data_IF_868321057227
#
_entry.id   IF_868321057227
#
_cell.length_a   1.000
_cell.length_b   1.000
_cell.length_c   1.000
_cell.angle_alpha   90.00
_cell.angle_beta   90.00
_cell.angle_gamma   90.00
#
_symmetry.space_group_name_H-M   'P 1'
#
loop_
_entity.id
_entity.type
_entity.pdbx_description
1 polymer ?
#
# COMPACT_ATOMS: atom_id res chain seq x y z
N UNK A 1 18.61 12.25 0.64
CA UNK A 1 17.58 11.24 0.82
C UNK A 1 18.48 9.50 1.32
N UNK A 2 18.71 9.55 2.32
CA UNK A 2 19.72 8.06 3.22
C UNK A 2 19.11 7.04 3.24
N UNK A 3 19.49 5.90 2.59
CA UNK A 3 19.41 4.53 2.86
C UNK A 3 20.16 3.84 4.33
N UNK A 4 19.45 3.55 4.91
CA UNK A 4 20.28 3.03 6.30
C UNK A 4 20.15 1.41 5.89
N UNK A 5 21.15 0.60 6.53
CA UNK A 5 21.29 -0.74 6.28
C UNK A 5 21.02 -1.64 7.96
N UNK A 6 20.29 -2.49 7.72
CA UNK A 6 20.18 -3.39 8.69
C UNK A 6 21.13 -4.83 8.50
N UNK A 7 21.84 -4.93 9.00
CA UNK A 7 22.61 -6.36 9.43
C UNK A 7 21.62 -7.62 9.42
N UNK A 8 21.51 -8.76 8.97
CA UNK A 8 20.50 -9.98 8.89
C UNK A 8 22.26 -11.33 9.10
N UNK A 9 22.27 -11.98 9.94
CA UNK A 9 23.06 -13.21 9.71
C UNK A 9 22.49 -14.58 9.86
N UNK A 10 22.70 -14.74 8.86
CA UNK A 10 22.01 -16.07 8.85
C UNK A 10 23.16 -17.28 8.56
N UNK A 11 23.09 -18.58 9.40
CA UNK A 11 24.05 -19.57 9.21
C UNK A 11 24.64 -20.18 8.28
N UNK A 12 24.25 -20.26 7.05
CA UNK A 12 24.40 -20.47 5.93
C UNK A 12 25.31 -19.35 5.01
N UNK A 13 24.66 -18.11 4.75
CA UNK A 13 24.50 -16.82 4.05
C UNK A 13 24.95 -16.36 4.25
N UNK A 14 26.23 -16.10 5.70
CA UNK A 14 26.63 -14.76 6.34
C UNK A 14 26.18 -14.41 6.71
N UNK A 15 26.14 -13.01 6.84
CA UNK A 15 25.87 -11.53 6.59
C UNK A 15 25.11 -10.70 5.94
N UNK A 16 23.57 -10.46 5.59
CA UNK A 16 22.81 -10.07 4.47
C UNK A 16 22.62 -8.40 5.25
N UNK A 17 22.80 -7.50 3.69
CA UNK A 17 22.30 -5.81 4.27
C UNK A 17 20.78 -5.95 4.09
N UNK A 18 20.48 -5.82 4.74
CA UNK A 18 18.59 -5.03 4.54
C UNK A 18 18.81 -3.56 4.54
N UNK A 19 18.14 -2.93 2.95
CA UNK A 19 18.31 -1.70 2.78
C UNK A 19 16.65 -0.92 3.75
N UNK A 20 16.53 -0.14 4.32
CA UNK A 20 15.74 0.67 5.25
C UNK A 20 15.53 2.33 5.00
N UNK A 21 14.39 2.81 4.58
CA UNK A 21 14.65 4.20 4.10
C UNK A 21 14.67 4.62 5.96
N UNK A 22 15.24 5.80 5.47
CA UNK A 22 15.86 6.53 7.06
C UNK A 22 14.74 7.38 7.50
N UNK A 23 14.30 8.06 6.50
CA UNK A 23 12.82 8.92 6.88
C UNK A 23 11.69 7.44 7.89
N UNK A 24 11.23 6.67 7.64
CA UNK A 24 10.97 5.71 8.16
C UNK A 24 11.10 4.60 9.12
N UNK A 25 12.49 4.62 8.95
CA UNK A 25 13.30 3.35 10.17
C UNK A 25 13.17 5.36 11.81
N UNK A 26 13.83 6.57 11.17
CA UNK A 26 13.12 7.21 12.09
C UNK A 26 12.00 7.95 12.68
N UNK A 27 10.93 7.80 11.95
CA UNK A 27 9.60 7.57 12.81
C UNK A 27 8.70 6.23 13.58
N UNK A 28 9.53 5.39 12.84
CA UNK A 28 9.34 3.81 13.74
C UNK A 28 9.87 4.04 15.22
N UNK A 29 11.61 4.40 15.12
CA UNK A 29 12.14 4.30 16.70
C UNK A 29 10.98 5.42 16.96
N UNK A 30 11.13 6.72 16.64
CA UNK A 30 10.49 7.57 17.81
C UNK A 30 8.89 7.07 18.33
N UNK A 31 8.35 6.14 17.66
CA UNK A 31 7.12 5.40 17.96
C UNK A 31 7.34 4.51 19.17
N UNK A 32 8.55 3.66 19.00
CA UNK A 32 9.10 2.62 19.60
C UNK A 32 9.81 3.22 20.83
N UNK A 33 10.21 4.68 20.61
CA UNK A 33 10.82 5.21 21.96
C UNK A 33 10.05 5.83 22.83
N UNK A 34 8.74 6.10 22.83
CA UNK A 34 7.51 6.82 23.27
C UNK A 34 6.33 6.05 23.20
N UNK A 35 6.29 4.90 23.75
CA UNK A 35 5.10 4.09 23.79
C UNK A 35 3.64 4.61 24.50
N UNK A 36 3.93 5.20 25.54
CA UNK A 36 2.81 5.93 25.79
C UNK A 36 2.65 7.35 25.29
N UNK A 37 3.71 7.98 24.45
CA UNK A 37 3.36 9.26 23.62
C UNK A 37 2.25 9.15 23.05
N UNK A 38 3.07 10.08 21.82
CA UNK A 38 1.76 10.38 20.61
C UNK A 38 1.39 9.44 19.74
N UNK A 39 -0.07 9.33 19.43
CA UNK A 39 -1.20 8.35 19.20
C UNK A 39 -0.50 8.90 17.97
N UNK A 40 -0.44 9.51 16.64
CA UNK A 40 -0.07 9.96 15.55
C UNK A 40 0.91 10.85 15.31
N UNK A 41 1.91 10.47 14.15
CA UNK A 41 2.76 11.72 14.01
C UNK A 41 2.56 11.89 12.63
N UNK A 42 3.10 13.25 12.31
CA UNK A 42 2.79 14.38 10.76
C UNK A 42 4.47 14.23 10.56
N UNK A 43 4.29 14.40 8.85
CA UNK A 43 5.73 14.50 8.53
C UNK A 43 5.08 15.76 7.16
N UNK A 44 5.48 16.95 6.72
CA UNK A 44 5.58 17.59 5.96
C UNK A 44 6.55 17.00 4.57
N UNK A 45 6.02 16.95 3.14
CA UNK A 45 6.65 16.97 2.14
C UNK A 45 6.64 17.77 1.41
N UNK A 46 7.28 18.56 1.36
CA UNK A 46 7.23 20.07 0.24
C UNK A 46 8.61 19.54 -0.67
N UNK A 47 8.23 19.78 -2.00
CA UNK A 47 9.45 19.48 -3.61
C UNK A 47 10.07 18.69 -3.19
N UNK A 48 9.56 17.17 -3.28
CA UNK A 48 9.97 15.77 -2.42
C UNK A 48 10.93 15.43 -1.86
N UNK A 49 10.84 16.37 -0.76
CA UNK A 49 11.53 16.14 0.42
C UNK A 49 10.97 16.68 1.84
N UNK A 50 11.18 15.24 2.41
CA UNK A 50 10.42 14.72 3.81
C UNK A 50 11.21 15.73 4.59
N UNK A 51 10.56 16.29 5.27
CA UNK A 51 10.77 17.34 6.43
C UNK A 51 11.01 16.29 7.47
N UNK A 52 11.25 16.88 9.24
CA UNK A 52 11.36 15.91 10.23
C UNK A 52 9.71 15.73 10.79
N UNK A 53 9.84 14.44 11.21
CA UNK A 53 8.38 13.96 12.25
C UNK A 53 8.66 14.59 13.36
N UNK A 54 7.02 15.04 13.53
CA UNK A 54 6.83 15.53 14.81
C UNK A 54 5.33 15.15 15.29
N UNK A 55 5.68 14.33 16.44
CA UNK A 55 4.37 14.31 17.31
C UNK A 55 3.38 14.94 17.79
N UNK A 56 1.69 14.30 17.42
CA UNK A 56 0.81 15.47 17.83
C UNK A 56 0.76 14.80 19.34
N UNK A 57 0.15 15.78 20.13
CA UNK A 57 -0.06 16.11 21.40
C UNK A 57 -1.41 15.36 22.17
N UNK A 58 -1.11 14.13 22.39
CA UNK A 58 -2.98 13.48 22.72
C UNK A 58 -2.72 12.74 24.08
N UNK A 59 -3.60 12.90 24.87
CA UNK A 59 -4.04 12.55 26.05
C UNK A 59 -4.37 11.47 25.90
N UNK A 60 -3.79 10.36 26.53
CA UNK A 60 -4.90 9.08 26.14
C UNK A 60 -5.77 8.51 26.96
N UNK A 61 -6.88 8.00 26.74
CA UNK A 61 -8.25 7.94 27.35
C UNK A 61 -7.89 7.32 28.74
N UNK A 62 -7.95 7.84 29.93
CA UNK A 62 -8.34 6.93 31.47
C UNK A 62 -8.87 6.43 31.71
N UNK A 63 -8.43 4.95 30.85
CA UNK A 63 -9.26 3.74 31.15
C UNK A 63 -8.44 2.68 31.79
N UNK A 64 -9.27 1.69 32.57
CA UNK A 64 -8.26 -0.09 32.61
C UNK A 64 -7.82 -0.03 31.42
N UNK A 65 -8.75 -0.51 30.33
CA UNK A 65 -8.20 -0.77 29.19
C UNK A 65 -7.09 -0.13 28.23
N UNK A 66 -7.10 1.31 28.99
CA UNK A 66 -5.80 1.66 28.33
C UNK A 66 -4.03 1.59 28.96
N UNK A 67 -4.94 1.87 30.21
CA UNK A 67 -3.65 0.98 31.76
C UNK A 67 -3.15 -0.28 30.43
N UNK A 68 -4.20 -1.33 30.23
CA UNK A 68 -3.73 -2.57 29.82
C UNK A 68 -2.78 -2.72 28.20
N UNK A 69 -3.40 -1.87 27.67
CA UNK A 69 -3.30 -1.57 26.29
C UNK A 69 -1.49 -0.98 26.32
N UNK A 70 -1.68 0.09 27.03
CA UNK A 70 0.31 0.59 27.03
C UNK A 70 0.82 -0.11 27.89
N UNK A 71 0.86 -0.94 28.68
CA UNK A 71 1.57 -1.77 29.27
C UNK A 71 1.74 -2.86 28.40
N UNK A 72 0.87 -3.40 27.45
CA UNK A 72 1.48 -4.37 26.39
C UNK A 72 2.25 -4.08 25.38
N UNK A 73 1.87 -2.57 24.64
CA UNK A 73 2.63 -2.40 24.02
C UNK A 73 4.13 -1.52 24.52
N UNK A 74 4.28 -1.07 25.29
CA UNK A 74 5.40 -0.90 26.12
C UNK A 74 6.11 -2.07 26.24
N UNK A 75 5.80 -3.43 26.24
CA UNK A 75 6.65 -4.73 26.77
C UNK A 75 7.12 -5.02 25.05
N UNK A 76 6.09 -4.62 23.73
CA UNK A 76 6.43 -5.38 22.57
C UNK A 76 7.38 -4.21 21.87
N UNK A 77 7.37 -3.16 22.32
CA UNK A 77 8.13 -1.81 22.14
C UNK A 77 9.40 -2.16 22.44
N UNK A 78 9.81 -2.77 23.56
CA UNK A 78 10.88 -2.39 23.99
C UNK A 78 11.68 -4.14 23.85
N UNK A 79 10.42 -5.06 23.15
CA UNK A 79 11.55 -6.39 22.74
C UNK A 79 11.56 -5.56 20.80
N UNK A 80 11.03 -5.16 20.62
CA UNK A 80 11.70 -4.91 19.26
C UNK A 80 12.65 -3.72 19.30
N UNK A 81 12.53 -3.16 19.92
CA UNK A 81 13.99 -1.88 20.16
C UNK A 81 15.35 -2.51 20.22
N UNK A 82 15.09 -4.04 20.91
CA UNK A 82 16.56 -4.81 21.67
C UNK A 82 17.17 -3.87 22.12
N UNK A 83 16.84 -2.77 23.36
CA UNK A 83 17.88 -2.21 23.87
C UNK A 83 18.81 -1.23 23.09
N UNK A 84 20.12 -1.17 23.34
CA UNK A 84 21.06 -0.20 22.51
C UNK A 84 21.04 -0.31 21.12
N UNK A 85 20.46 -1.35 20.66
CA UNK A 85 20.59 -1.63 18.90
C UNK A 85 19.59 -0.51 18.15
N UNK A 86 18.66 -0.20 19.02
CA UNK A 86 17.26 0.45 18.70
C UNK A 86 16.86 0.32 17.53
N UNK A 87 16.65 -1.23 17.06
CA UNK A 87 16.14 -1.89 16.09
C UNK A 87 14.42 -1.26 15.53
N UNK A 88 14.30 -2.07 14.67
CA UNK A 88 12.55 -1.10 14.06
C UNK A 88 11.97 -2.88 13.81
N UNK A 89 10.53 -2.98 12.97
CA UNK A 89 10.05 -4.40 13.44
C UNK A 89 10.77 -5.01 12.12
N UNK A 90 11.46 -4.79 10.80
CA UNK A 90 12.03 -5.28 10.05
C UNK A 90 13.28 -5.70 10.74
N UNK A 91 13.41 -5.68 11.95
CA UNK A 91 15.20 -6.53 12.43
C UNK A 91 14.62 -7.48 13.33
N UNK A 92 13.07 -7.66 13.69
CA UNK A 92 12.59 -8.81 14.76
C UNK A 92 12.25 -9.96 13.97
N UNK A 93 12.78 -11.61 14.72
CA UNK A 93 12.05 -12.21 14.39
C UNK A 93 10.60 -12.13 15.39
N UNK A 94 9.59 -12.43 13.98
CA UNK A 94 8.34 -12.19 14.13
C UNK A 94 7.31 -13.65 14.90
N UNK A 95 8.34 -14.37 15.15
CA UNK A 95 7.87 -15.21 15.26
C UNK A 95 7.98 -15.61 16.71
N UNK A 96 9.14 -15.50 17.05
CA UNK A 96 9.75 -15.45 18.42
C UNK A 96 9.22 -14.06 19.29
N UNK A 97 8.68 -13.63 18.71
CA UNK A 97 7.87 -12.72 19.59
C UNK A 97 6.06 -12.88 19.64
N UNK A 98 5.65 -13.20 18.84
CA UNK A 98 4.53 -13.73 18.52
C UNK A 98 3.26 -13.74 19.60
N UNK A 99 4.11 -14.15 21.27
CA UNK A 99 2.96 -13.77 22.14
C UNK A 99 3.25 -12.61 22.72
N UNK A 100 4.15 -11.56 22.76
CA UNK A 100 3.92 -10.24 22.71
C UNK A 100 3.08 -9.87 21.96
N UNK A 101 3.11 -9.61 20.79
CA UNK A 101 1.88 -9.46 19.89
C UNK A 101 0.71 -9.56 19.85
N UNK A 102 0.01 -11.07 20.51
CA UNK A 102 -0.52 -11.35 20.60
C UNK A 102 -1.29 -10.22 21.90
N UNK A 103 -0.54 -10.42 23.19
CA UNK A 103 -1.35 -9.68 23.74
C UNK A 103 -1.33 -8.54 23.66
N UNK A 104 -0.55 -7.22 23.25
CA UNK A 104 -0.67 -6.56 22.39
C UNK A 104 -1.84 -5.89 21.62
N UNK A 105 -2.37 -6.95 20.64
CA UNK A 105 -3.47 -7.07 19.42
C UNK A 105 -4.53 -6.78 20.69
N UNK A 106 -4.39 -8.13 21.11
CA UNK A 106 -6.04 -8.17 22.97
C UNK A 106 -6.07 -7.14 23.19
N UNK A 107 -5.16 -6.56 23.42
CA UNK A 107 -5.52 -5.48 24.80
C UNK A 107 -5.85 -4.34 24.09
N UNK A 108 -5.20 -4.34 22.81
CA UNK A 108 -5.96 -3.18 21.62
C UNK A 108 -7.50 -3.68 21.07
N UNK A 109 -7.78 -4.76 20.83
CA UNK A 109 -9.21 -5.24 20.61
C UNK A 109 -10.13 -5.15 21.78
N UNK A 110 -9.76 -4.83 22.98
CA UNK A 110 -10.46 -4.22 23.99
C UNK A 110 -10.81 -3.57 24.57
N UNK A 111 -9.64 -2.28 24.20
CA UNK A 111 -9.51 -0.69 24.38
C UNK A 111 -10.25 -0.39 23.31
N UNK A 112 -10.67 -0.39 22.10
CA UNK A 112 -11.11 -0.16 20.39
C UNK A 112 -13.03 -0.28 21.43
N UNK A 113 -13.33 -2.56 21.73
CA UNK A 113 -14.64 -2.47 22.22
C UNK A 113 -15.51 -1.60 23.56
N UNK A 114 -14.27 -1.51 24.14
CA UNK A 114 -14.79 -0.71 25.56
C UNK A 114 -14.69 0.78 25.26
N UNK A 115 -14.15 1.55 24.12
CA UNK A 115 -14.42 2.87 23.67
C UNK A 115 -15.12 3.04 22.82
N UNK A 116 -15.93 2.16 21.90
CA UNK A 116 -16.69 1.83 21.07
C UNK A 116 -18.13 2.00 22.14
N UNK A 117 -18.23 1.03 23.33
CA UNK A 117 -19.45 0.77 24.10
C UNK A 117 -19.55 2.49 24.64
N UNK A 118 -18.74 3.04 25.01
CA UNK A 118 -18.64 4.18 25.19
C UNK A 118 -19.33 5.66 24.60
N UNK A 119 -19.58 5.33 23.15
CA UNK A 119 -20.00 6.73 22.27
C UNK A 119 -21.77 6.65 22.52
N UNK A 120 -22.36 5.10 22.68
CA UNK A 120 -23.74 5.33 22.96
C UNK A 120 -23.86 5.74 24.61
N UNK A 121 -23.29 6.35 25.28
CA UNK A 121 -23.27 7.02 26.69
C UNK A 121 -24.54 7.58 26.73
N UNK A 122 -25.15 8.23 27.62
CA UNK A 122 -26.70 8.67 27.54
C UNK A 122 -26.40 10.36 27.39
N UNK A 123 -25.51 10.29 28.08
CA UNK A 123 -24.91 12.01 27.60
C UNK A 123 -24.51 12.78 26.64
N UNK A 124 -24.81 13.78 25.88
CA UNK A 124 -23.97 14.31 24.74
C UNK A 124 -22.62 14.50 25.19
N UNK A 125 -22.50 14.75 26.38
CA UNK A 125 -20.73 15.80 26.57
C UNK A 125 -20.06 14.24 26.79
N UNK A 126 -20.46 13.06 27.39
CA UNK A 126 -19.10 12.16 27.40
C UNK A 126 -19.43 11.35 26.04
N UNK A 127 -20.48 11.07 25.31
CA UNK A 127 -20.38 10.73 23.69
C UNK A 127 -19.65 11.68 22.78
N UNK A 128 -19.60 12.83 22.80
CA UNK A 128 -19.10 13.24 22.43
C UNK A 128 -17.10 13.22 22.52
N UNK A 129 -17.12 13.11 23.99
CA UNK A 129 -15.63 13.02 24.08
C UNK A 129 -14.85 11.20 24.18
N UNK A 130 -16.01 10.08 24.34
CA UNK A 130 -16.34 9.00 23.82
C UNK A 130 -15.60 8.93 21.67
N UNK A 131 -16.23 9.75 21.61
CA UNK A 131 -16.50 9.80 19.70
C UNK A 131 -14.78 9.96 19.33
N UNK A 132 -14.57 11.57 20.37
CA UNK A 132 -12.80 11.56 19.95
C UNK A 132 -11.94 10.95 20.55
N UNK A 133 -12.24 10.36 21.60
CA UNK A 133 -11.38 9.15 22.23
C UNK A 133 -10.79 8.06 21.03
N UNK A 134 -12.32 7.67 20.59
CA UNK A 134 -12.39 6.05 19.47
C UNK A 134 -11.42 6.79 18.60
N UNK A 135 -11.79 7.71 17.73
CA UNK A 135 -10.79 8.55 17.05
C UNK A 135 -9.71 8.70 16.60
N UNK A 136 -8.98 8.92 18.03
CA UNK A 136 -7.86 9.08 18.10
C UNK A 136 -6.81 7.50 18.65
N UNK A 137 -7.57 6.59 18.95
CA UNK A 137 -7.09 5.50 19.02
C UNK A 137 -7.53 4.45 18.04
N UNK A 138 -8.28 5.11 17.24
CA UNK A 138 -8.25 4.23 15.57
C UNK A 138 -7.03 4.94 14.88
N UNK A 139 -6.37 5.73 15.20
CA UNK A 139 -5.52 6.65 14.17
C UNK A 139 -3.84 6.21 14.95
N UNK A 140 -3.93 5.12 15.97
CA UNK A 140 -2.56 4.43 16.16
C UNK A 140 -1.81 4.36 15.35
N UNK A 141 -0.74 4.62 15.57
CA UNK A 141 0.82 4.07 14.43
C UNK A 141 0.40 4.80 13.46
N UNK A 142 -0.19 5.51 13.07
CA UNK A 142 0.03 6.75 11.67
C UNK A 142 0.27 7.73 11.95
N UNK A 143 0.61 7.87 10.75
CA UNK A 143 1.92 9.22 10.22
C UNK A 143 1.20 9.45 9.40
N UNK A 144 0.62 10.65 9.12
CA UNK A 144 0.21 12.19 8.74
C UNK A 144 0.93 12.74 7.56
N UNK A 145 0.82 12.48 6.55
CA UNK A 145 1.65 13.31 5.42
C UNK A 145 0.86 14.59 4.44
N UNK A 146 1.86 15.75 4.72
CA UNK A 146 1.12 16.71 4.46
C UNK A 146 2.18 17.15 2.77
N UNK A 147 1.32 16.74 2.10
CA UNK A 147 2.40 16.51 0.83
C UNK A 147 1.76 18.13 -0.09
N UNK A 148 3.16 18.69 -0.01
CA UNK A 148 2.94 19.92 -1.00
C UNK A 148 3.38 19.98 -2.27
N UNK A 149 2.76 19.91 -3.41
CA UNK A 149 2.82 19.46 -4.63
C UNK A 149 3.59 21.19 -5.29
N UNK A 150 3.92 20.80 -6.38
CA UNK A 150 4.82 22.05 -7.10
C UNK A 150 4.34 22.66 -7.65
N UNK A 151 2.69 23.00 -7.27
CA UNK A 151 1.83 24.34 -7.79
C UNK A 151 1.70 24.80 -6.27
N UNK A 152 1.84 24.29 -5.33
CA UNK A 152 1.67 24.68 -3.56
C UNK A 152 0.52 24.03 -3.09
N UNK A 153 -0.25 23.30 -3.76
CA UNK A 153 -1.34 22.71 -3.55
C UNK A 153 -1.40 21.33 -2.50
N UNK A 154 -2.00 21.67 -1.58
CA UNK A 154 -1.72 20.36 -0.42
C UNK A 154 -3.12 19.21 -0.55
N UNK A 155 -1.98 18.20 -0.54
CA UNK A 155 -2.80 16.53 -0.64
C UNK A 155 -2.52 16.17 0.62
N UNK A 156 -3.44 15.32 1.37
CA UNK A 156 -3.37 14.80 2.33
C UNK A 156 -3.12 13.51 2.45
N UNK A 157 -2.28 12.50 2.89
CA UNK A 157 -2.33 11.05 2.96
C UNK A 157 -1.93 10.75 4.37
N UNK A 158 -1.86 9.87 4.84
CA UNK A 158 -1.50 8.61 6.14
C UNK A 158 -0.71 7.41 5.63
N UNK A 159 0.32 7.61 6.44
CA UNK A 159 0.97 6.20 6.46
C UNK A 159 0.83 5.27 7.80
N UNK A 160 0.43 3.63 7.25
CA UNK A 160 0.07 3.22 9.08
C UNK A 160 1.81 2.40 8.72
N UNK A 161 1.86 2.56 10.19
CA UNK A 161 2.92 2.02 10.68
C UNK A 161 3.69 0.39 10.59
N UNK A 162 4.39 -0.65 10.49
CA UNK A 162 3.99 -1.42 11.11
C UNK A 162 4.48 -2.26 12.97
N UNK A 163 4.22 -1.40 13.55
CA UNK A 163 3.80 -0.61 15.08
C UNK A 163 2.44 -1.07 14.99
N UNK A 164 1.58 -0.57 13.91
CA UNK A 164 0.06 -0.61 14.73
C UNK A 164 -0.27 -2.00 14.91
N UNK A 165 -1.16 -2.25 16.09
CA UNK A 165 -1.21 -3.63 16.15
C UNK A 165 -1.62 -4.49 15.24
N UNK A 166 -2.94 -4.34 14.82
CA UNK A 166 -3.51 -5.15 13.62
C UNK A 166 -2.22 -5.45 12.69
N UNK A 167 -1.28 -4.36 12.08
CA UNK A 167 0.10 -5.00 11.41
C UNK A 167 0.63 -5.85 12.17
N UNK A 168 1.39 -5.58 13.06
CA UNK A 168 2.01 -6.50 14.15
C UNK A 168 1.66 -7.90 13.76
N UNK A 169 0.17 -8.08 14.46
CA UNK A 169 -0.79 -9.11 14.33
C UNK A 169 -0.49 -9.63 12.78
N UNK A 170 -0.81 -8.93 11.86
CA UNK A 170 -0.75 -9.72 10.19
C UNK A 170 0.83 -10.32 10.03
N UNK A 171 1.94 -9.32 10.12
CA UNK A 171 3.09 -9.78 10.38
C UNK A 171 3.57 -11.25 10.94
N UNK A 172 2.79 -11.44 12.02
CA UNK A 172 3.27 -12.71 13.15
C UNK A 172 2.36 -14.07 12.57
N UNK A 173 1.15 -13.44 11.79
CA UNK A 173 0.59 -14.62 11.03
C UNK A 173 1.06 -15.39 9.93
N UNK A 174 1.82 -13.72 8.98
CA UNK A 174 2.10 -14.02 8.02
C UNK A 174 3.66 -15.39 8.01
N UNK A 175 4.55 -14.98 8.68
CA UNK A 175 5.68 -15.43 9.70
C UNK A 175 5.07 -16.69 10.11
N UNK A 176 3.73 -17.35 11.00
CA UNK A 176 3.66 -18.55 11.25
C UNK A 176 3.02 -19.39 10.11
N UNK A 177 2.58 -18.40 8.98
CA UNK A 177 2.07 -19.32 7.64
C UNK A 177 3.47 -19.69 7.35
N UNK A 178 4.04 -19.03 6.93
CA UNK A 178 5.61 -18.88 5.94
C UNK A 178 6.27 -20.29 6.82
N UNK A 179 6.52 -20.57 8.00
CA UNK A 179 7.39 -21.47 8.34
C UNK A 179 5.86 -23.03 8.54
N UNK A 180 4.78 -22.98 8.51
CA UNK A 180 3.85 -24.04 8.36
C UNK A 180 4.17 -24.50 6.73
N UNK A 181 3.85 -23.55 5.88
CA UNK A 181 4.52 -24.19 4.33
C UNK A 181 5.75 -24.54 4.35
N UNK A 182 6.82 -23.92 4.80
CA UNK A 182 8.23 -24.47 4.60
C UNK A 182 8.23 -25.74 5.19
N UNK A 183 7.44 -26.26 6.54
CA UNK A 183 7.23 -27.66 7.28
C UNK A 183 6.69 -28.72 6.16
N UNK A 184 5.72 -28.32 5.61
CA UNK A 184 4.70 -28.49 5.14
C UNK A 184 5.75 -29.20 3.31
N UNK A 185 6.53 -28.16 2.94
CA UNK A 185 7.11 -28.18 1.54
C UNK A 185 8.37 -29.47 1.44
N UNK A 186 8.74 -30.05 2.79
CA UNK A 186 9.66 -31.09 2.95
C UNK A 186 9.00 -32.42 2.66
N UNK A 187 7.89 -32.51 2.79
CA UNK A 187 7.02 -33.37 2.13
C UNK A 187 6.45 -33.49 1.03
N UNK A 188 6.29 -32.34 -0.04
CA UNK A 188 5.45 -32.15 -0.62
C UNK A 188 5.95 -32.04 -2.18
N UNK A 189 5.48 -32.37 -3.20
CA UNK A 189 6.21 -32.24 -4.68
C UNK A 189 6.56 -30.99 -5.23
N UNK A 190 7.77 -31.38 -5.54
CA UNK A 190 9.06 -30.11 -5.77
C UNK A 190 8.52 -29.14 -7.03
N UNK A 191 7.24 -29.46 -7.95
CA UNK A 191 6.71 -28.48 -9.04
C UNK A 191 5.64 -27.24 -7.99
N UNK A 192 5.74 -27.64 -6.57
CA UNK A 192 4.61 -26.54 -5.30
C UNK A 192 5.88 -25.66 -4.94
N UNK A 193 6.72 -25.82 -4.74
CA UNK A 193 7.60 -25.41 -3.74
C UNK A 193 7.84 -23.94 -4.28
N UNK A 194 8.02 -23.50 -6.16
CA UNK A 194 8.44 -22.34 -6.03
C UNK A 194 6.74 -21.94 -6.41
N UNK A 195 5.92 -21.70 -6.90
CA UNK A 195 4.58 -21.40 -6.39
C UNK A 195 4.42 -20.94 -5.15
N UNK A 196 4.17 -22.07 -4.06
CA UNK A 196 4.13 -21.65 -2.34
C UNK A 196 4.88 -20.42 -1.94
N UNK A 197 6.08 -20.60 -2.36
CA UNK A 197 7.34 -19.34 -2.56
C UNK A 197 6.42 -18.11 -3.07
N UNK A 198 6.53 -18.44 -4.11
CA UNK A 198 5.90 -16.72 -4.42
C UNK A 198 4.49 -16.52 -4.34
N UNK A 199 3.46 -17.14 -3.89
CA UNK A 199 2.32 -16.90 -3.00
C UNK A 199 2.90 -16.22 -1.71
N UNK A 200 3.77 -16.52 -1.15
CA UNK A 200 3.53 -16.01 0.17
C UNK A 200 4.51 -14.93 0.33
N UNK A 201 5.55 -14.38 -0.81
CA UNK A 201 6.19 -13.82 -0.68
C UNK A 201 6.26 -12.46 -1.58
N UNK A 202 5.33 -12.91 -2.74
CA UNK A 202 4.71 -11.93 -3.60
C UNK A 202 3.14 -11.55 -3.82
N UNK A 203 2.08 -12.63 -3.55
CA UNK A 203 0.70 -12.41 -3.74
C UNK A 203 0.12 -12.11 -1.96
N UNK A 204 0.76 -12.50 -0.91
CA UNK A 204 0.77 -11.76 0.37
C UNK A 204 0.80 -10.20 0.56
N UNK A 205 0.41 -9.28 1.14
CA UNK A 205 0.81 -8.30 1.31
C UNK A 205 -0.40 -7.50 2.61
N UNK A 206 -0.15 -6.94 3.51
CA UNK A 206 -1.17 -6.17 4.05
C UNK A 206 -1.50 -5.20 4.43
N UNK A 207 -1.87 -5.15 2.91
CA UNK A 207 -2.61 -4.59 2.02
C UNK A 207 -4.28 -4.35 2.78
N UNK A 208 -5.13 -3.14 3.52
CA UNK A 208 -6.44 -3.35 4.06
C UNK A 208 -6.17 -3.68 5.46
N UNK A 209 -4.74 -3.39 6.13
CA UNK A 209 -4.95 -3.49 7.54
C UNK A 209 -4.54 -2.60 8.05
N UNK A 210 -5.04 -1.45 8.86
CA UNK A 210 -6.89 -1.45 8.85
C UNK A 210 -7.52 -1.50 7.13
N UNK A 211 -8.64 -1.56 7.10
CA UNK A 211 -9.14 -1.21 5.30
C UNK A 211 -9.14 0.08 5.27
N UNK A 212 -10.04 0.29 6.08
CA UNK A 212 -10.43 1.97 5.90
C UNK A 212 -9.54 3.06 7.60
N UNK A 213 -9.48 4.33 7.50
CA UNK A 213 -8.97 4.77 8.41
C UNK A 213 -9.55 6.13 8.47
N UNK A 214 -10.05 6.53 9.94
CA UNK A 214 -10.60 7.99 10.18
C UNK A 214 -9.17 9.18 10.25
N UNK A 215 -10.20 9.93 9.18
CA UNK A 215 -9.50 11.23 9.75
C UNK A 215 -9.59 11.89 10.78
N UNK A 216 -9.14 13.03 11.53
CA UNK A 216 -9.57 14.27 12.75
C UNK A 216 -10.64 15.19 11.84
N UNK A 217 -10.97 15.17 11.01
CA UNK A 217 -12.10 15.65 10.38
C UNK A 217 -13.58 14.52 10.46
N UNK A 218 -13.01 13.54 10.34
CA UNK A 218 -14.22 12.40 10.66
C UNK A 218 -14.28 11.58 9.05
N UNK A 219 -13.61 12.70 8.10
CA UNK A 219 -13.23 11.31 6.70
C UNK A 219 -12.95 10.24 7.00
N UNK A 220 -13.11 9.19 5.88
CA UNK A 220 -12.74 8.32 5.95
C UNK A 220 -11.55 7.93 4.86
N UNK A 221 -10.11 7.61 4.68
CA UNK A 221 -8.67 7.16 4.02
C UNK A 221 -9.10 5.76 3.42
N UNK A 222 -9.32 5.34 2.42
CA UNK A 222 -8.53 3.82 1.85
C UNK A 222 -7.35 3.71 1.66
N UNK A 223 -7.09 2.54 1.66
CA UNK A 223 -5.51 1.94 1.59
C UNK A 223 -5.64 2.13 -0.20
N UNK A 224 -4.20 2.59 -0.05
CA UNK A 224 -3.75 3.13 -1.72
C UNK A 224 -3.24 1.38 -2.19
N UNK A 225 -1.84 1.88 -1.59
CA UNK A 225 -1.35 0.79 -1.95
C UNK A 225 0.17 0.49 -0.54
N UNK A 226 0.82 -0.36 -0.60
CA UNK A 226 1.94 -0.23 0.44
C UNK A 226 3.52 0.18 -0.39
N UNK A 227 4.12 0.98 0.66
CA UNK A 227 4.91 1.78 -0.19
C UNK A 227 6.29 0.51 0.08
N UNK A 228 5.93 -0.36 1.50
CA UNK A 228 6.99 -1.92 1.16
C UNK A 228 6.89 -2.49 1.82
N UNK A 229 6.79 -3.76 2.41
CA UNK A 229 5.88 -5.20 2.91
C UNK A 229 5.55 -4.53 4.14
N UNK A 230 5.97 -2.99 5.05
CA UNK A 230 5.60 -2.76 6.42
C UNK A 230 5.15 -1.77 6.30
N UNK A 231 5.18 -0.80 6.03
CA UNK A 231 4.12 0.20 5.56
C UNK A 231 3.32 0.88 4.53
N UNK A 232 1.77 0.80 4.30
CA UNK A 232 1.07 1.06 3.98
C UNK A 232 0.73 2.66 3.74
N UNK A 233 0.10 3.22 2.76
CA UNK A 233 0.14 4.46 2.26
C UNK A 233 -1.52 4.39 2.42
N UNK A 234 -2.60 5.27 2.87
CA UNK A 234 -3.96 5.36 2.52
C UNK A 234 -4.17 6.81 2.41
N UNK A 235 -5.27 7.17 1.39
CA UNK A 235 -5.53 8.89 1.16
C UNK A 235 -7.05 8.33 1.28
N UNK A 236 -7.69 10.24 0.80
CA UNK A 236 -8.93 10.39 0.97
C UNK A 236 -9.27 9.28 -0.88
N UNK A 237 -10.65 8.93 -0.41
CA UNK A 237 -11.22 8.23 -1.29
C UNK A 237 -11.47 9.22 -2.84
N UNK A 238 -11.07 10.34 -3.07
CA UNK A 238 -11.67 11.54 -4.05
C UNK A 238 -10.27 11.48 -4.53
N UNK A 239 -9.29 10.93 -4.23
CA UNK A 239 -7.93 11.20 -4.38
C UNK A 239 -7.71 10.50 -6.29
N UNK A 240 -7.44 11.70 -6.91
CA UNK A 240 -7.81 11.88 -8.31
C UNK A 240 -6.41 11.04 -8.74
N UNK A 241 -5.27 11.28 -8.37
CA UNK A 241 -3.91 10.64 -9.00
C UNK A 241 -3.49 9.67 -7.62
N UNK A 242 -3.71 8.69 -7.46
CA UNK A 242 -3.08 7.98 -6.31
C UNK A 242 -1.99 7.49 -6.58
N UNK A 243 -1.21 7.06 -7.56
CA UNK A 243 -0.23 6.73 -8.38
C UNK A 243 0.73 7.89 -8.17
N UNK A 244 0.62 9.03 -8.56
CA UNK A 244 1.22 10.19 -8.33
C UNK A 244 1.80 10.77 -7.34
N UNK A 245 0.77 10.41 -6.09
CA UNK A 245 0.96 9.97 -4.57
C UNK A 245 1.77 9.44 -3.98
N UNK A 246 1.47 8.21 -4.71
CA UNK A 246 2.76 7.03 -4.31
C UNK A 246 3.94 7.18 -4.48
N UNK A 247 4.26 7.93 -5.71
CA UNK A 247 5.20 8.53 -6.52
C UNK A 247 6.23 9.56 -5.73
N UNK A 248 5.40 10.80 -5.73
CA UNK A 248 6.10 11.56 -4.59
C UNK A 248 6.37 11.16 -3.31
N UNK A 249 5.66 10.12 -2.71
CA UNK A 249 6.35 9.59 -1.27
C UNK A 249 6.99 8.85 -1.54
N UNK A 250 7.34 7.71 -2.31
CA UNK A 250 8.72 7.37 -2.09
C UNK A 250 9.42 7.94 -2.77
N UNK A 251 9.79 8.82 -3.70
CA UNK A 251 10.80 9.68 -4.18
C UNK A 251 11.26 10.15 -2.86
N UNK A 252 10.33 10.86 -1.73
CA UNK A 252 10.90 11.62 -0.71
C UNK A 252 11.41 11.03 0.58
N UNK A 253 10.92 9.78 0.36
CA UNK A 253 11.48 9.15 1.26
C UNK A 253 12.57 7.93 0.58
N UNK A 254 13.39 7.83 -0.79
CA UNK A 254 14.21 7.32 -1.37
C UNK A 254 13.51 6.14 -1.55
N UNK A 255 12.95 5.33 -1.43
CA UNK A 255 12.35 3.95 -1.55
C UNK A 255 12.12 4.04 -3.35
N UNK A 256 12.28 2.66 -3.95
CA UNK A 256 11.74 2.35 -5.05
C UNK A 256 10.43 2.29 -5.22
N UNK A 257 9.63 2.69 -6.45
CA UNK A 257 8.21 2.33 -6.69
C UNK A 257 7.76 1.83 -6.69
N UNK A 258 6.19 0.97 -5.58
CA UNK A 258 6.16 -0.45 -5.25
C UNK A 258 5.15 -0.81 -6.89
N UNK A 259 5.06 -1.99 -7.56
CA UNK A 259 4.24 -2.29 -8.86
C UNK A 259 3.21 -2.62 -8.12
N UNK A 260 2.43 -2.08 -9.32
CA UNK A 260 0.21 -1.44 -8.71
C UNK A 260 -0.44 -2.96 -8.49
N UNK A 261 -1.13 -2.60 -7.39
CA UNK A 261 -1.25 -3.51 -6.01
C UNK A 261 -0.41 -4.69 -5.30
N UNK A 262 0.76 -3.73 -4.50
CA UNK A 262 1.31 -4.25 -4.22
C UNK A 262 2.32 -5.30 -4.56
N UNK A 263 1.77 -6.19 -5.67
CA UNK A 263 3.04 -6.69 -6.71
C UNK A 263 2.36 -7.41 -7.67
N UNK A 264 0.78 -7.05 -7.96
CA UNK A 264 0.19 -7.80 -8.90
C UNK A 264 -0.09 -7.63 -10.23
N UNK A 265 0.70 -6.44 -10.77
CA UNK A 265 0.65 -5.56 -12.07
C UNK A 265 2.22 -4.91 -11.95
N UNK A 266 3.15 -5.83 -12.64
CA UNK A 266 4.45 -4.95 -12.78
C UNK A 266 5.01 -5.22 -14.23
N UNK A 267 5.78 -5.19 -14.98
CA UNK A 267 6.05 -4.84 -16.52
C UNK A 267 5.93 -5.98 -16.85
N UNK A 268 6.70 -7.09 -16.12
CA UNK A 268 6.48 -8.32 -16.88
C UNK A 268 4.98 -9.21 -17.27
N UNK A 269 3.73 -8.67 -16.24
CA UNK A 269 2.53 -8.96 -16.10
C UNK A 269 2.19 -7.94 -18.28
N UNK A 270 2.52 -6.79 -17.81
CA UNK A 270 1.96 -6.22 -18.51
C UNK A 270 2.73 -6.30 -20.38
N UNK A 271 3.63 -6.83 -20.19
CA UNK A 271 4.34 -7.62 -21.43
C UNK A 271 3.96 -8.55 -21.58
N UNK A 272 3.38 -9.24 -20.42
CA UNK A 272 2.75 -10.87 -20.96
C UNK A 272 1.61 -10.45 -21.81
N UNK A 273 0.59 -9.62 -21.06
CA UNK A 273 -0.32 -9.20 -22.05
C UNK A 273 -0.43 -8.07 -23.10
N UNK A 274 0.17 -7.23 -23.46
CA UNK A 274 0.74 -6.65 -24.85
C UNK A 274 1.11 -7.71 -25.83
N UNK A 275 1.81 -9.03 -25.17
CA UNK A 275 2.55 -9.83 -26.07
C UNK A 275 1.03 -10.89 -26.82
N UNK A 276 0.43 -11.16 -26.20
CA UNK A 276 -0.86 -11.91 -26.29
C UNK A 276 -1.60 -11.20 -27.66
N UNK A 277 -1.57 -9.67 -27.03
CA UNK A 277 -2.36 -8.84 -28.13
C UNK A 277 -1.74 -9.11 -29.81
N UNK A 278 0.08 -8.54 -29.21
CA UNK A 278 0.63 -8.42 -30.34
C UNK A 278 0.71 -10.28 -31.51
N UNK A 279 0.48 -11.06 -30.71
CA UNK A 279 0.73 -12.24 -31.49
C UNK A 279 -0.96 -12.78 -32.31
N UNK A 280 -1.46 -12.11 -32.02
CA UNK A 280 -3.42 -11.82 -32.74
C UNK A 280 -3.16 -10.55 -33.64
N UNK A 281 -2.32 -9.87 -33.71
CA UNK A 281 -2.18 -8.65 -34.83
C UNK A 281 -1.27 -8.28 -35.33
N UNK A 282 -0.08 -9.67 -36.22
CA UNK A 282 0.92 -9.15 -36.43
C UNK A 282 1.48 -8.09 -37.56
N UNK A 283 0.47 -7.65 -37.74
CA UNK A 283 0.34 -6.00 -39.03
C UNK A 283 0.96 -4.88 -37.85
N UNK A 284 0.70 -5.23 -36.53
CA UNK A 284 1.09 -3.93 -35.67
C UNK A 284 2.84 -3.85 -35.82
N UNK A 285 3.51 -2.74 -36.73
CA UNK A 285 4.90 -2.18 -36.46
C UNK A 285 4.79 -0.57 -35.43
N UNK A 286 3.63 -0.41 -35.20
CA UNK A 286 4.06 0.83 -34.50
C UNK A 286 2.68 0.82 -33.18
N UNK A 287 3.12 0.69 -31.73
CA UNK A 287 2.04 -0.19 -31.12
C UNK A 287 1.64 1.38 -30.27
N UNK A 288 0.68 1.91 -30.76
CA UNK A 288 -0.16 3.02 -29.79
C UNK A 288 -0.64 2.53 -28.61
N UNK A 289 -0.52 3.31 -27.19
CA UNK A 289 -0.71 3.17 -26.47
C UNK A 289 -1.32 4.44 -25.39
N UNK A 290 -2.77 4.15 -24.77
CA UNK A 290 -2.74 5.67 -23.77
C UNK A 290 -3.05 5.01 -22.73
N UNK A 291 -1.90 5.49 -21.62
CA UNK A 291 -2.15 5.51 -20.09
C UNK A 291 -2.57 6.50 -19.20
N UNK A 292 -3.51 6.23 -18.22
CA UNK A 292 -3.99 6.78 -17.40
C UNK A 292 -3.76 6.74 -16.11
N UNK A 293 -3.57 7.76 -15.17
CA UNK A 293 -2.82 7.76 -14.12
C UNK A 293 -1.61 6.99 -13.86
N UNK A 294 -0.80 6.95 -14.62
CA UNK A 294 0.21 5.82 -14.65
C UNK A 294 1.64 6.22 -13.68
N UNK A 295 1.37 7.20 -13.15
CA UNK A 295 2.60 7.71 -12.13
C UNK A 295 3.50 8.07 -12.84
N UNK A 296 4.90 8.18 -12.35
CA UNK A 296 6.47 7.53 -13.16
C UNK A 296 6.78 7.01 -13.78
N UNK A 297 5.52 5.88 -14.57
CA UNK A 297 5.17 5.28 -15.82
C UNK A 297 6.35 3.83 -15.78
N UNK A 298 7.05 3.69 -14.37
CA UNK A 298 7.78 2.78 -14.29
C UNK A 298 7.58 1.03 -14.82
N UNK A 299 5.60 0.72 -14.48
CA UNK A 299 5.51 -0.48 -15.43
C UNK A 299 5.15 -0.35 -16.62
N UNK A 300 4.79 0.45 -17.29
CA UNK A 300 5.46 0.89 -18.58
C UNK A 300 6.82 0.85 -19.16
N UNK A 301 7.71 1.53 -18.50
CA UNK A 301 8.93 1.07 -18.80
C UNK A 301 9.69 -0.14 -19.34
N UNK A 302 9.30 -1.41 -17.36
CA UNK A 302 9.93 -2.39 -17.60
C UNK A 302 9.24 -2.81 -18.69
N UNK A 303 7.59 -2.53 -18.83
CA UNK A 303 7.11 -3.67 -20.05
C UNK A 303 7.82 -3.34 -21.23
N UNK A 304 8.24 -2.37 -21.57
CA UNK A 304 8.96 -1.67 -22.74
C UNK A 304 10.13 -2.87 -22.93
N UNK A 305 11.06 -2.84 -21.78
CA UNK A 305 12.61 -3.09 -21.52
C UNK A 305 12.11 -5.23 -21.93
N UNK A 306 11.35 -5.96 -21.39
CA UNK A 306 10.44 -6.90 -21.42
C UNK A 306 10.02 -7.43 -22.85
N UNK A 307 9.50 -6.41 -23.21
CA UNK A 307 9.52 -6.47 -24.45
C UNK A 307 10.54 -6.76 -25.76
N UNK A 308 11.60 -5.76 -25.46
CA UNK A 308 12.52 -5.62 -26.13
C UNK A 308 13.74 -6.55 -26.35
N UNK A 309 13.23 -7.54 -25.54
CA UNK A 309 14.50 -8.58 -24.88
C UNK A 309 13.58 -9.53 -25.89
N UNK A 310 12.74 -9.93 -26.64
CA UNK A 310 12.16 -10.79 -27.00
C UNK A 310 12.19 -10.28 -28.58
N UNK A 311 12.98 -11.19 -29.41
CA UNK A 311 13.73 -11.23 -31.14
C UNK A 311 12.29 -10.99 -31.76
N UNK A 312 11.51 -11.41 -31.31
CA UNK A 312 9.68 -11.31 -32.33
C UNK A 312 9.60 -9.93 -32.44
N UNK A 313 9.69 -9.08 -31.26
CA UNK A 313 9.02 -7.46 -30.93
C UNK A 313 10.43 -6.24 -31.00
N UNK A 314 11.58 -7.20 -31.24
CA UNK A 314 12.52 -5.99 -30.86
C UNK A 314 13.05 -5.19 -32.22
N UNK A 315 12.08 -5.38 -33.37
CA UNK A 315 11.89 -4.17 -33.91
C UNK A 315 10.35 -3.40 -33.65
N UNK A 316 9.54 -3.63 -32.84
CA UNK A 316 8.39 -2.92 -32.84
C UNK A 316 8.60 -1.42 -31.97
N UNK A 317 7.95 -0.64 -32.70
CA UNK A 317 7.92 0.90 -32.48
C UNK A 317 6.87 1.27 -31.25
N UNK A 318 6.72 2.26 -30.62
CA UNK A 318 5.94 2.43 -29.47
C UNK A 318 5.72 4.12 -29.72
N UNK A 319 4.15 4.12 -29.60
CA UNK A 319 3.62 5.53 -28.77
C UNK A 319 3.25 5.79 -27.97
N UNK A 320 3.43 6.10 -26.85
CA UNK A 320 2.74 6.34 -25.61
C UNK A 320 2.33 7.40 -25.31
N UNK A 321 1.13 7.49 -24.89
CA UNK A 321 0.24 8.80 -24.06
C UNK A 321 -0.36 8.77 -23.25
N UNK A 322 0.73 9.45 -21.83
CA UNK A 322 0.39 9.57 -20.74
C UNK A 322 -1.15 10.65 -20.31
N UNK A 323 -1.74 10.10 -19.68
CA UNK A 323 -3.37 11.17 -19.37
C UNK A 323 -3.40 11.08 -18.12
N UNK A 324 -3.22 12.59 -17.50
CA UNK A 324 -2.86 12.51 -16.24
C UNK A 324 -3.65 13.64 -15.72
N UNK A 325 -4.28 14.29 -14.60
CA UNK A 325 -5.07 15.05 -13.84
C UNK A 325 -3.84 16.72 -14.34
N UNK A 326 -2.57 16.52 -13.83
CA UNK A 326 -1.67 17.41 -14.44
C UNK A 326 -0.57 17.49 -14.90
N UNK A 327 -0.48 17.51 -16.24
CA UNK A 327 0.38 17.12 -17.03
C UNK A 327 1.74 17.61 -17.01
N UNK A 328 2.25 18.94 -16.32
CA UNK A 328 3.07 19.96 -15.78
C UNK A 328 3.96 18.92 -14.44
N UNK A 329 3.30 18.22 -14.11
CA UNK A 329 3.69 17.44 -12.42
C UNK A 329 4.89 16.77 -12.30
N UNK A 330 5.82 17.02 -11.60
CA UNK A 330 7.74 16.33 -12.04
C UNK A 330 7.06 15.15 -11.56
N UNK A 331 7.93 14.08 -12.63
CA UNK A 331 7.97 13.05 -12.40
C UNK A 331 7.24 12.14 -13.35
N UNK A 332 6.14 12.54 -13.81
CA UNK A 332 5.37 12.26 -14.54
C UNK A 332 5.79 11.40 -15.64
N UNK A 333 6.06 10.15 -16.22
CA UNK A 333 6.75 9.26 -17.51
C UNK A 333 8.24 9.89 -17.24
N UNK A 334 8.77 9.89 -15.91
CA UNK A 334 10.03 9.93 -15.83
C UNK A 334 10.94 8.64 -16.45
N UNK A 335 9.94 7.58 -16.16
CA UNK A 335 11.16 6.03 -16.25
C UNK A 335 10.65 5.73 -17.87
N UNK A 336 10.20 6.23 -18.77
CA UNK A 336 10.17 6.52 -20.07
C UNK A 336 10.65 7.20 -20.66
N UNK A 337 10.73 8.78 -20.06
CA UNK A 337 11.97 9.74 -20.39
C UNK A 337 13.65 9.51 -20.34
N UNK A 338 13.97 8.25 -19.13
CA UNK A 338 15.16 7.59 -18.48
C UNK A 338 15.49 6.61 -19.96
N UNK A 339 14.64 5.94 -20.60
CA UNK A 339 14.45 5.09 -21.51
C UNK A 339 15.31 5.99 -22.89
N UNK A 340 14.90 7.25 -23.03
CA UNK A 340 15.09 7.95 -24.38
C UNK A 340 16.25 8.59 -23.86
N UNK A 341 16.90 8.39 -22.57
CA UNK A 341 18.45 9.10 -22.12
C UNK A 341 19.51 7.91 -22.44
N UNK A 342 20.84 8.50 -23.18
CA UNK A 342 21.99 7.73 -23.40
C UNK A 342 22.48 8.24 -22.34
N UNK A 343 22.67 8.51 -21.44
CA UNK A 343 23.29 8.67 -20.14
C UNK A 343 22.55 8.57 -18.83
N UNK A 344 20.98 7.63 -19.35
CA UNK A 344 20.30 7.44 -17.64
C UNK A 344 21.42 6.27 -17.52
N UNK A 345 20.59 6.30 -15.50
CA UNK A 345 21.23 5.00 -14.78
C UNK A 345 20.71 4.16 -15.29
N UNK A 346 19.98 3.28 -16.09
CA UNK A 346 19.22 1.90 -16.96
C UNK A 346 20.97 1.67 -17.85
N UNK A 347 21.51 1.00 -17.28
CA UNK A 347 22.52 0.24 -18.00
C UNK A 347 22.72 -1.02 -18.66
N UNK A 348 21.60 -0.83 -19.38
CA UNK A 348 20.72 -2.40 -19.94
C UNK A 348 21.12 -1.77 -21.62
N UNK A 349 21.46 -3.16 -22.20
CA UNK A 349 22.06 -3.03 -23.24
C UNK A 349 20.28 -2.61 -24.33
N UNK A 350 19.29 -3.04 -23.94
CA UNK A 350 17.79 -3.11 -23.83
C UNK A 350 17.51 -1.48 -24.04
N UNK A 351 17.89 -0.83 -23.15
CA UNK A 351 17.31 0.46 -22.89
C UNK A 351 18.50 1.58 -23.75
N UNK A 352 19.48 0.47 -24.16
CA UNK A 352 20.63 1.38 -25.82
C UNK A 352 19.03 1.35 -27.01
N UNK A 353 18.38 0.26 -27.49
CA UNK A 353 17.60 0.43 -28.21
C UNK A 353 16.68 1.38 -28.44
N UNK A 354 15.85 2.02 -27.37
CA UNK A 354 14.97 3.05 -27.21
C UNK A 354 16.13 4.64 -27.40
N UNK A 355 17.21 4.54 -26.81
CA UNK A 355 17.87 5.98 -27.18
C UNK A 355 18.38 6.34 -28.73
N UNK A 356 19.01 4.61 -29.39
CA UNK A 356 19.73 4.94 -30.36
C UNK A 356 18.80 5.50 -31.78
N UNK A 357 18.96 6.60 -32.12
CA UNK A 357 18.60 7.70 -33.31
C UNK A 357 18.20 6.36 -34.37
N UNK A 358 16.76 6.13 -34.62
CA UNK A 358 16.43 5.67 -36.30
C UNK A 358 16.74 6.44 -37.51
N UNK A 359 16.98 5.35 -38.35
CA UNK A 359 17.37 5.45 -39.78
C UNK A 359 16.72 7.37 -40.01
N UNK A 360 15.24 7.43 -39.80
CA UNK A 360 14.46 8.39 -39.84
C UNK A 360 13.69 9.32 -38.15
N UNK A 361 14.46 10.30 -38.20
CA UNK A 361 13.85 11.02 -37.18
C UNK A 361 12.85 11.23 -36.75
N UNK A 362 11.74 10.97 -37.55
CA UNK A 362 10.21 11.41 -37.94
C UNK A 362 9.49 9.81 -37.13
N UNK A 363 10.98 8.81 -37.06
CA UNK A 363 10.23 7.50 -36.83
C UNK A 363 10.69 7.01 -35.30
N UNK A 364 11.04 7.91 -34.30
CA UNK A 364 11.95 7.08 -33.45
C UNK A 364 11.16 5.45 -32.85
N UNK A 365 11.94 5.09 -32.02
CA UNK A 365 11.49 3.48 -31.51
C UNK A 365 10.22 3.98 -30.62
N UNK A 366 10.47 4.86 -29.86
CA UNK A 366 9.75 5.53 -28.37
C UNK A 366 9.21 6.91 -28.97
N UNK A 367 8.10 6.84 -28.78
CA UNK A 367 7.10 8.85 -28.57
C UNK A 367 6.26 8.51 -27.49
N UNK A 368 6.62 9.65 -26.69
CA UNK A 368 6.10 9.23 -25.82
C UNK A 368 5.29 10.84 -25.24
N UNK A 369 4.30 11.28 -25.36
CA UNK A 369 3.40 12.32 -24.93
C UNK A 369 2.52 12.14 -23.55
N UNK A 370 2.77 13.40 -22.63
CA UNK A 370 2.07 13.58 -22.09
C UNK A 370 0.87 14.73 -22.15
N UNK A 371 -0.32 14.38 -21.16
CA UNK A 371 -1.63 15.44 -21.59
C UNK A 371 -2.30 15.35 -20.53
N UNK A 372 -3.59 16.31 -20.32
CA UNK A 372 -4.23 15.92 -19.75
C UNK A 372 -5.46 15.22 -20.00
N UNK A 373 -5.96 14.25 -18.47
CA UNK A 373 -6.94 13.82 -18.68
C UNK A 373 -8.10 14.58 -19.52
N UNK A 374 -8.54 15.91 -19.04
CA UNK A 374 -9.53 16.64 -19.64
C UNK A 374 -9.79 16.72 -21.25
N UNK A 375 -8.31 16.64 -22.09
CA UNK A 375 -8.07 16.53 -23.13
C UNK A 375 -8.63 15.37 -23.93
N UNK A 376 -8.36 14.49 -23.24
CA UNK A 376 -9.17 13.09 -23.72
C UNK A 376 -10.78 13.02 -23.86
N UNK A 377 -11.25 13.48 -22.39
CA UNK A 377 -12.61 13.41 -21.98
C UNK A 377 -13.38 14.22 -22.95
N UNK A 378 -12.49 15.53 -24.04
CA UNK A 378 -13.27 16.61 -24.65
C UNK A 378 -13.20 16.01 -25.91
N UNK A 379 -12.44 15.10 -26.21
CA UNK A 379 -12.18 14.48 -27.78
C UNK A 379 -11.05 12.91 -28.07
N UNK A 380 -11.91 11.98 -27.34
CA UNK A 380 -11.43 11.08 -27.03
C UNK A 380 -11.43 10.57 -28.72
N UNK A 381 -12.11 10.75 -29.33
CA UNK A 381 -11.86 10.44 -31.16
C UNK A 381 -10.25 10.77 -32.00
N UNK A 382 -9.56 11.92 -31.20
CA UNK A 382 -8.36 12.36 -31.51
C UNK A 382 -7.45 11.32 -31.42
N UNK A 383 -7.72 10.64 -30.15
CA UNK A 383 -6.55 9.57 -29.71
C UNK A 383 -6.91 8.45 -29.78
N UNK A 384 -6.85 7.40 -30.81
CA UNK A 384 -6.53 6.38 -30.85
C UNK A 384 -5.71 5.28 -30.51
N UNK A 385 -5.97 4.55 -30.01
CA UNK A 385 -5.01 3.70 -29.93
C UNK A 385 -5.38 2.18 -29.57
N UNK A 386 -4.20 1.12 -29.69
CA UNK A 386 -4.27 -0.41 -29.55
C UNK A 386 -4.70 -1.00 -28.66
N UNK A 387 -4.48 -0.32 -27.23
CA UNK A 387 -4.14 -0.79 -26.10
C UNK A 387 -4.81 0.65 -25.23
N UNK A 388 -5.68 0.71 -23.85
CA UNK A 388 -5.82 1.70 -23.21
C UNK A 388 -5.45 0.79 -21.99
N UNK A 389 -4.33 1.54 -20.78
CA UNK A 389 -4.33 0.91 -19.78
C UNK A 389 -4.60 1.73 -18.74
N UNK A 390 -5.93 1.47 -17.56
CA UNK A 390 -6.39 2.87 -16.77
C UNK A 390 -6.02 2.33 -15.23
N UNK A 391 -5.03 3.13 -14.57
CA UNK A 391 -4.27 2.68 -13.63
C UNK A 391 -5.36 4.00 -12.51
N UNK A 392 -6.02 2.88 -11.55
CA UNK A 392 -6.84 4.12 -10.56
C UNK A 392 -7.75 4.85 -10.76
N UNK A 393 -8.33 4.73 -12.22
CA UNK A 393 -9.00 5.92 -12.93
C UNK A 393 -10.20 6.84 -12.01
N UNK A 394 -10.82 5.78 -11.39
CA UNK A 394 -12.20 5.96 -10.87
C UNK A 394 -11.73 6.07 -9.45
N UNK A 395 -11.92 7.20 -8.73
CA UNK A 395 -12.01 7.33 -7.28
C UNK A 395 -13.42 7.07 -6.83
N UNK A 396 -13.64 6.75 -5.44
CA UNK A 396 -14.98 6.55 -4.81
C UNK A 396 -15.96 7.88 -4.97
N UNK A 397 -17.00 7.96 -5.37
CA UNK A 397 -17.57 9.44 -5.40
C UNK A 397 -18.28 8.97 -4.04
N UNK A 398 -18.53 8.51 -3.61
CA UNK A 398 -19.61 8.07 -1.96
C UNK A 398 -18.36 7.02 -1.01
N UNK A 399 -18.24 7.11 -0.02
CA UNK A 399 -18.03 6.34 1.25
C UNK A 399 -19.20 6.91 2.31
N UNK A 400 -19.88 5.30 2.41
CA UNK A 400 -20.64 5.13 3.96
C UNK A 400 -20.72 3.93 4.17
N UNK A 401 -21.49 3.83 5.41
CA UNK A 401 -21.48 2.82 6.33
C UNK A 401 -22.95 1.98 6.07
N UNK A 402 -22.77 0.35 6.21
CA UNK A 402 -23.22 -0.51 5.91
C UNK A 402 -23.54 -1.81 6.94
N UNK A 403 -24.46 -2.67 7.20
CA UNK A 403 -24.16 -3.38 8.22
C UNK A 403 -23.83 -4.45 7.38
N UNK A 404 -23.05 -5.50 7.72
CA UNK A 404 -22.37 -6.58 6.77
C UNK A 404 -23.51 -7.70 6.64
N UNK A 405 -23.58 -8.01 5.52
CA UNK A 405 -24.47 -8.91 4.96
C UNK A 405 -23.76 -10.23 5.88
N UNK A 406 -24.77 -11.38 6.32
CA UNK A 406 -24.07 -12.48 6.81
C UNK A 406 -24.15 -13.83 5.39
N UNK A 407 -24.61 -12.89 4.57
CA UNK A 407 -23.81 -14.12 3.12
C UNK A 407 -22.52 -14.12 2.99
N UNK A 408 -21.31 -14.64 3.41
CA UNK A 408 -20.67 -15.15 2.82
C UNK A 408 -18.90 -14.53 4.35
N UNK A 409 -19.29 -14.36 5.13
CA UNK A 409 -18.66 -14.30 6.32
C UNK A 409 -17.07 -15.00 6.48
N UNK A 410 -16.17 -15.08 5.70
CA UNK A 410 -15.08 -15.88 6.15
C UNK A 410 -13.83 -14.43 5.37
N UNK A 411 -13.04 -14.96 6.26
CA UNK A 411 -11.59 -14.27 6.14
C UNK A 411 -10.31 -14.87 5.29
N UNK A 412 -10.69 -14.67 4.02
CA UNK A 412 -9.47 -15.84 3.14
C UNK A 412 -8.24 -16.04 3.68
N UNK A 413 -7.26 -16.90 3.19
CA UNK A 413 -5.90 -17.08 3.94
C UNK A 413 -5.75 -16.90 5.41
N UNK A 414 -6.56 -17.60 5.84
CA UNK A 414 -6.34 -17.59 7.47
C UNK A 414 -6.22 -16.32 7.83
N UNK A 415 -6.93 -15.10 7.39
CA UNK A 415 -7.23 -13.76 7.44
C UNK A 415 -6.19 -12.76 7.13
N UNK A 416 -5.33 -13.00 6.59
CA UNK A 416 -4.18 -12.61 5.83
C UNK A 416 -4.49 -11.69 4.30
N UNK A 417 -5.17 -12.08 3.99
CA UNK A 417 -5.82 -11.36 2.68
C UNK A 417 -7.40 -10.59 3.15
N UNK A 418 -7.50 -9.18 2.66
CA UNK A 418 -8.46 -8.47 3.29
C UNK A 418 -9.05 -8.30 1.72
N UNK A 419 -10.35 -9.30 2.00
CA UNK A 419 -11.44 -9.39 0.68
C UNK A 419 -12.10 -8.24 0.84
N UNK A 420 -12.86 -8.27 -0.78
CA UNK A 420 -13.78 -6.79 -0.23
C UNK A 420 -15.26 -7.17 -0.61
N UNK A 421 -16.29 -7.46 -0.87
CA UNK A 421 -17.44 -7.87 -1.57
C UNK A 421 -17.54 -6.73 -2.19
N UNK A 422 -18.01 -6.55 -3.66
CA UNK A 422 -17.89 -6.07 -5.02
C UNK A 422 -19.76 -6.01 -4.88
N UNK A 423 -20.20 -4.82 -5.08
CA UNK A 423 -22.20 -5.14 -5.54
C UNK A 423 -22.07 -3.86 -6.68
N UNK A 424 -22.79 -4.73 -7.99
CA UNK A 424 -22.87 -4.17 -9.24
C UNK A 424 -24.41 -3.78 -8.94
N UNK A 425 -24.19 -2.11 -9.66
CA UNK A 425 -25.50 -1.38 -9.60
C UNK A 425 -25.75 -1.14 -10.58
N UNK A 426 -26.69 -1.01 -12.14
CA UNK A 426 -26.59 -0.03 -12.79
C UNK A 426 -28.65 0.44 -13.27
N UNK A 427 -28.61 1.25 -13.12
CA UNK A 427 -29.90 2.31 -13.88
C UNK A 427 -29.70 2.91 -14.78
N UNK A 428 -30.88 3.68 -15.43
CA UNK A 428 -31.12 4.31 -16.28
C UNK A 428 -30.02 5.98 -16.22
N UNK A 429 -29.49 6.06 -15.25
CA UNK A 429 -28.64 7.53 -14.88
C UNK A 429 -27.35 6.87 -14.28
N UNK A 430 -26.85 5.36 -13.94
CA UNK A 430 -25.46 5.79 -13.12
C UNK A 430 -25.20 4.23 -13.18
N UNK A 431 -23.79 3.35 -13.51
CA UNK A 431 -23.01 2.55 -13.59
C UNK A 431 -22.49 2.95 -12.05
N UNK A 432 -22.84 2.26 -10.58
CA UNK A 432 -21.95 2.10 -9.78
C UNK A 432 -21.48 0.26 -9.55
N UNK A 433 -20.08 0.64 -8.55
CA UNK A 433 -19.30 -0.29 -8.17
C UNK A 433 -19.40 -0.51 -6.07
N UNK A 434 -20.09 -0.77 -5.49
CA UNK A 434 -20.06 -0.66 -4.19
C UNK A 434 -19.03 -1.55 -3.51
N UNK A 435 -18.06 -1.22 -2.97
CA UNK A 435 -17.32 -2.28 -2.44
C UNK A 435 -17.18 -2.30 -0.95
N UNK A 436 -17.62 -3.22 -0.43
CA UNK A 436 -17.47 -3.62 0.96
C UNK A 436 -16.86 -4.34 1.87
N UNK A 437 -15.77 -3.89 2.78
CA UNK A 437 -14.65 -4.91 3.23
C UNK A 437 -15.39 -5.86 3.66
N UNK A 438 -14.99 -7.30 3.78
CA UNK A 438 -15.61 -8.85 4.29
C UNK A 438 -14.67 -8.92 5.54
N UNK A 439 -15.36 -9.15 6.63
CA UNK A 439 -15.48 -9.73 7.65
C UNK A 439 -16.05 -10.62 7.85
N UNK A 440 -15.14 -11.99 8.68
CA UNK A 440 -15.52 -13.03 9.20
C UNK A 440 -14.80 -14.31 9.59
N UNK A 441 -15.19 -15.14 9.82
CA UNK A 441 -14.44 -16.38 10.20
C UNK A 441 -13.08 -16.53 9.83
N UNK A 442 -12.09 -16.72 9.89
CA UNK A 442 -10.37 -16.93 8.91
C UNK A 442 -10.49 -18.60 9.28
N UNK A 443 -9.97 -18.91 8.23
CA UNK A 443 -9.76 -20.20 8.25
C UNK A 443 -8.39 -21.06 9.23
N UNK A 444 -8.43 -21.65 9.91
CA UNK A 444 -7.73 -22.00 11.35
C UNK A 444 -6.45 -21.94 10.82
N UNK A 445 -5.20 -22.01 11.09
CA UNK A 445 -3.85 -22.17 10.84
C UNK A 445 -3.53 -23.08 12.34
N UNK A 446 -3.07 -24.34 11.75
CA UNK A 446 -2.76 -24.91 12.38
C UNK A 446 -2.11 -24.94 13.41
N UNK A 447 -1.76 -25.00 14.99
CA UNK A 447 -0.62 -24.46 15.43
C UNK A 447 -0.92 -23.06 16.24
N UNK A 448 -1.66 -22.71 15.46
CA UNK A 448 -1.71 -20.64 15.68
C UNK A 448 -3.27 -20.29 15.57
N UNK A 449 -4.02 -20.54 15.64
CA UNK A 449 -5.89 -20.44 15.61
C UNK A 449 -6.28 -19.34 16.29
N UNK A 450 -5.57 -19.29 17.52
CA UNK A 450 -5.90 -18.09 18.28
C UNK A 450 -5.12 -16.72 17.57
N UNK A 451 -4.20 -16.51 16.59
CA UNK A 451 -3.67 -15.51 15.54
C UNK A 451 -4.66 -15.36 14.75
N UNK A 452 -5.00 -16.33 14.01
CA UNK A 452 -6.11 -16.43 12.70
C UNK A 452 -7.45 -15.41 13.47
N UNK A 453 -7.83 -16.25 14.58
CA UNK A 453 -9.35 -15.47 15.22
C UNK A 453 -8.57 -14.28 16.01
N UNK A 454 -7.79 -13.63 16.20
CA UNK A 454 -7.32 -12.17 17.02
C UNK A 454 -7.64 -11.65 15.91
N UNK A 455 -6.62 -12.25 14.03
CA UNK A 455 -6.75 -11.10 13.42
C UNK A 455 -8.22 -10.53 12.85
N UNK A 456 -9.32 -11.32 12.26
CA UNK A 456 -10.42 -11.63 12.36
C UNK A 456 -11.27 -10.75 12.60
N UNK A 457 -10.75 -10.89 14.32
CA UNK A 457 -11.83 -9.99 15.13
C UNK A 457 -11.25 -9.01 15.15
N UNK A 458 -10.45 -8.51 15.65
CA UNK A 458 -9.81 -6.97 15.30
C UNK A 458 -9.68 -6.87 13.81
N UNK A 459 -9.61 -6.92 12.60
CA UNK A 459 -10.16 -6.76 11.43
C UNK A 459 -11.53 -5.81 11.44
N UNK A 460 -12.47 -6.92 11.67
CA UNK A 460 -13.85 -6.61 12.25
C UNK A 460 -14.31 -5.34 12.70
N UNK A 461 -13.61 -5.70 14.08
CA UNK A 461 -13.81 -4.60 15.15
C UNK A 461 -13.47 -3.05 15.21
N UNK A 462 -12.55 -2.82 13.86
CA UNK A 462 -11.73 -1.60 13.70
C UNK A 462 -12.53 -1.46 12.52
N UNK A 463 -13.24 -1.84 11.04
CA UNK A 463 -13.92 -0.93 10.40
C UNK A 463 -15.67 -1.05 11.04
N UNK A 464 -16.21 -1.58 12.36
CA UNK A 464 -17.46 -1.19 12.55
C UNK A 464 -17.36 -0.33 13.77
N UNK A 465 -16.10 -0.03 14.39
CA UNK A 465 -15.57 1.36 14.98
C UNK A 465 -15.43 3.03 14.07
N UNK A 466 -14.60 2.36 13.04
CA UNK A 466 -14.53 3.53 11.68
C UNK A 466 -16.07 3.60 11.46
N UNK A 467 -16.29 2.92 10.75
CA UNK A 467 -17.91 3.29 10.48
C UNK A 467 -18.60 4.13 11.21
N UNK A 468 -18.76 3.74 13.05
CA UNK A 468 -19.29 4.38 13.96
C UNK A 468 -19.35 5.56 14.34
N UNK A 469 -17.68 5.88 14.32
CA UNK A 469 -17.15 7.39 14.43
C UNK A 469 -17.05 8.13 12.82
N UNK A 470 -17.51 7.67 11.36
CA UNK A 470 -17.41 8.53 10.47
C UNK A 470 -19.40 8.50 10.33
N UNK A 471 -19.97 7.76 10.92
CA UNK A 471 -21.71 8.22 11.20
C UNK A 471 -21.91 9.02 12.30
N UNK A 472 -21.40 9.57 12.84
CA UNK A 472 -21.81 9.73 14.13
C UNK A 472 -21.79 11.56 13.67
N UNK A 473 -21.32 12.08 12.63
CA UNK A 473 -21.34 13.77 12.14
C UNK A 473 -22.71 14.00 11.62
#
# INVERSE_FOLDING_TARGET
VGTDMLEAKFAREGAVHVPVSRPLKLVEQKILGAPDGPLCWRISISLGVAGTSTGEVAQWPDTPATKAFLGARARYFEIVRDGTKELVTQGVDLRGVQSAIKAYASAYLDLVRELGRRTEAPTPLESQRAFSDLRKVLAVDSVFLAVTDHRGRRREATLVAPTHPLRALWLAAWAELGQSWLDAAKGAPKEFIVPTREALLRQLAPIGFPPVLPTEAGHVLTAVDNLNPFWTLYAPSHEEDPRGLIGDVCSAFGLPEPAVGSTVIDGQYLASRVQRYLVQHPYVHTLTINAFNAGRATPLADMLLHLQKQEAFADLRYDIRLFVPDPESPGVGESLNALLSPSGSVSAREADAFAVPSDSHLRPKLRVAVRGTADFRRDPETHPAHLSLLFDVFPAEDVGASRATPREASAPVHGLVQDFQVDYQEDETAVAWRRQPRHGLATPLENAEALTDLLADLSSALSSATATVATAQ
#
